data_IF_164268822956
#
_entry.id   IF_164268822956
#
_cell.length_a   1.000
_cell.length_b   1.000
_cell.length_c   1.000
_cell.angle_alpha   90.00
_cell.angle_beta   90.00
_cell.angle_gamma   90.00
#
_symmetry.space_group_name_H-M   'P 1'
#
loop_
_entity.id
_entity.type
_entity.pdbx_description
1 polymer ?
#
# COMPACT_ATOMS: atom_id res chain seq x y z
N UNK A 1 -11.53 -14.78 5.69
CA UNK A 1 -10.82 -14.59 6.29
C UNK A 1 -10.09 -12.93 5.32
N UNK A 2 -10.72 -11.88 6.40
CA UNK A 2 -10.93 -10.56 5.64
C UNK A 2 -9.78 -9.92 5.05
N UNK A 3 -9.71 -10.21 3.99
CA UNK A 3 -8.02 -9.14 3.90
C UNK A 3 -8.19 -7.50 4.84
N UNK A 4 -8.99 -7.18 5.10
CA UNK A 4 -9.06 -5.90 5.69
C UNK A 4 -8.62 -6.58 6.98
N UNK A 5 -8.84 -7.14 8.08
CA UNK A 5 -7.71 -7.78 9.25
C UNK A 5 -6.69 -7.78 9.30
N UNK A 6 -6.04 -8.01 8.14
CA UNK A 6 -4.63 -8.17 7.51
C UNK A 6 -3.72 -6.71 7.86
N UNK A 7 -4.74 -6.03 6.64
CA UNK A 7 -3.98 -4.67 6.83
C UNK A 7 -4.26 -4.15 8.28
N UNK A 8 -4.96 -3.85 9.06
CA UNK A 8 -5.22 -3.25 10.40
C UNK A 8 -4.08 -4.03 11.64
N UNK A 9 -3.88 -5.43 11.12
CA UNK A 9 -2.51 -6.23 11.82
C UNK A 9 -1.12 -5.62 11.40
N UNK A 10 -0.67 -4.99 10.52
CA UNK A 10 0.71 -4.71 9.93
C UNK A 10 0.94 -3.33 10.37
N UNK A 11 0.11 -2.66 10.84
CA UNK A 11 -0.02 -1.31 10.72
C UNK A 11 0.45 -1.01 12.11
N UNK A 12 0.28 -1.61 13.03
CA UNK A 12 0.61 -1.85 14.72
C UNK A 12 1.89 -2.06 14.94
N UNK A 13 2.84 -2.65 14.35
CA UNK A 13 3.99 -3.76 14.07
C UNK A 13 5.23 -1.78 14.09
N UNK A 14 5.08 -1.28 13.39
CA UNK A 14 6.04 -0.70 12.53
C UNK A 14 6.87 0.38 13.60
N UNK A 15 6.38 0.63 14.76
CA UNK A 15 7.09 2.22 15.72
C UNK A 15 7.95 1.19 16.88
N UNK A 16 8.51 0.36 16.39
CA UNK A 16 9.96 -0.29 17.42
C UNK A 16 11.70 -0.12 16.05
N UNK A 17 11.91 0.71 16.57
CA UNK A 17 13.56 1.12 15.82
C UNK A 17 13.96 -0.56 15.86
N UNK A 18 14.60 -1.00 14.94
CA UNK A 18 15.71 -1.76 14.59
C UNK A 18 16.63 -1.67 13.75
N UNK A 19 17.72 -1.29 13.60
CA UNK A 19 18.85 -1.10 12.25
C UNK A 19 18.92 -2.38 12.01
N UNK A 20 19.10 -2.02 10.35
CA UNK A 20 19.69 -3.37 9.84
C UNK A 20 18.99 -4.69 10.18
N UNK A 21 18.79 -4.81 8.44
CA UNK A 21 17.80 -6.12 8.39
C UNK A 21 18.25 -5.93 6.61
N UNK A 22 19.59 -6.04 6.31
CA UNK A 22 20.03 -5.83 4.80
C UNK A 22 20.83 -7.58 4.74
N UNK A 23 20.77 -8.82 5.88
CA UNK A 23 21.68 -9.26 5.38
C UNK A 23 20.83 -10.79 6.06
N UNK A 24 19.35 -10.57 6.21
CA UNK A 24 19.27 -11.73 6.02
C UNK A 24 18.25 -12.71 5.02
N UNK A 25 18.10 -11.86 4.03
CA UNK A 25 17.38 -12.53 2.67
C UNK A 25 18.31 -13.14 1.71
N UNK A 26 19.64 -13.40 2.00
CA UNK A 26 20.13 -14.01 0.63
C UNK A 26 20.29 -15.37 0.93
N UNK A 27 19.79 -16.28 1.90
CA UNK A 27 20.00 -17.60 1.88
C UNK A 27 18.77 -18.12 1.45
N UNK A 28 17.60 -16.94 1.65
CA UNK A 28 15.89 -17.66 1.13
C UNK A 28 15.90 -17.48 -0.65
N UNK A 29 16.91 -16.50 -1.19
CA UNK A 29 17.31 -16.19 -2.00
C UNK A 29 17.46 -17.58 -2.98
N UNK A 30 18.63 -17.83 -2.83
CA UNK A 30 19.22 -19.06 -3.00
C UNK A 30 18.34 -20.45 -3.43
N UNK A 31 18.07 -20.76 -2.55
CA UNK A 31 16.86 -21.87 -2.01
C UNK A 31 15.89 -21.89 -2.79
N UNK A 32 14.96 -20.14 -3.05
CA UNK A 32 14.01 -20.05 -4.13
C UNK A 32 14.20 -20.27 -5.43
N UNK A 33 15.66 -19.91 -5.74
CA UNK A 33 16.36 -19.78 -7.36
C UNK A 33 16.45 -20.72 -7.64
N UNK A 34 16.86 -22.26 -7.02
CA UNK A 34 17.59 -23.70 -6.94
C UNK A 34 16.29 -24.90 -7.36
N UNK A 35 15.47 -23.73 -6.20
CA UNK A 35 14.15 -25.26 -6.72
C UNK A 35 12.92 -24.88 -8.29
N UNK A 36 13.53 -23.67 -8.75
CA UNK A 36 12.94 -23.24 -10.20
C UNK A 36 12.49 -24.18 -11.17
N UNK A 37 13.80 -24.79 -11.32
CA UNK A 37 14.16 -25.41 -12.91
C UNK A 37 13.37 -26.83 -13.18
N UNK A 38 12.61 -27.30 -12.43
CA UNK A 38 11.45 -27.97 -12.88
C UNK A 38 10.28 -27.44 -12.68
N UNK A 39 10.00 -26.80 -12.35
CA UNK A 39 8.34 -26.19 -12.30
C UNK A 39 7.90 -25.50 -13.88
N UNK A 40 6.74 -25.44 -14.36
CA UNK A 40 6.52 -25.18 -15.57
C UNK A 40 6.16 -23.70 -15.60
N UNK A 41 5.96 -22.91 -16.35
CA UNK A 41 5.64 -21.50 -16.42
C UNK A 41 4.04 -21.07 -15.97
N UNK A 42 3.11 -22.31 -16.21
CA UNK A 42 2.14 -22.37 -15.12
C UNK A 42 1.96 -22.49 -13.90
N UNK A 43 2.65 -23.35 -13.24
CA UNK A 43 3.00 -23.90 -12.32
C UNK A 43 3.70 -22.37 -11.11
N UNK A 44 4.32 -22.04 -11.83
CA UNK A 44 5.45 -20.91 -11.40
C UNK A 44 4.39 -19.55 -11.42
N UNK A 45 3.25 -19.46 -12.73
CA UNK A 45 2.42 -18.09 -12.24
C UNK A 45 1.39 -18.79 -11.11
N UNK A 46 0.84 -19.60 -10.99
CA UNK A 46 0.08 -20.35 -10.09
C UNK A 46 0.93 -19.90 -8.47
N UNK A 47 2.14 -20.32 -8.11
CA UNK A 47 2.87 -20.08 -6.82
C UNK A 47 2.85 -18.89 -6.82
N UNK A 48 3.21 -17.96 -7.64
CA UNK A 48 3.15 -16.15 -7.98
C UNK A 48 1.97 -15.96 -6.84
N UNK A 49 0.72 -16.21 -7.85
CA UNK A 49 -0.49 -15.93 -7.31
C UNK A 49 -0.59 -16.00 -5.47
N UNK A 50 -0.44 -17.60 -5.61
CA UNK A 50 -0.45 -18.78 -4.05
C UNK A 50 0.54 -17.52 -3.27
N UNK A 51 1.20 -16.85 -3.04
CA UNK A 51 2.34 -16.26 -2.48
C UNK A 51 1.79 -14.68 -2.33
N UNK A 52 1.42 -14.21 -3.75
CA UNK A 52 0.66 -13.00 -3.13
C UNK A 52 -0.70 -13.16 -2.54
N UNK A 53 -1.30 -13.81 -2.97
CA UNK A 53 -2.67 -14.25 -1.59
C UNK A 53 -2.42 -14.37 -0.59
N UNK A 54 -1.02 -14.98 0.00
CA UNK A 54 -0.83 -15.37 1.54
C UNK A 54 -0.02 -14.04 2.09
N UNK A 55 0.18 -13.16 1.27
CA UNK A 55 0.93 -11.91 1.85
C UNK A 55 2.33 -12.24 1.88
N UNK A 56 3.20 -12.82 1.14
CA UNK A 56 4.54 -13.15 0.98
C UNK A 56 4.91 -12.75 -0.11
N UNK A 57 4.71 -11.17 -0.32
CA UNK A 57 4.76 -10.55 -1.28
C UNK A 57 6.40 -10.15 -2.10
N UNK A 58 7.18 -10.59 -1.24
CA UNK A 58 8.54 -10.54 -1.44
C UNK A 58 9.16 -12.08 -2.16
N UNK A 59 8.17 -13.32 -2.14
CA UNK A 59 8.70 -14.27 -2.82
C UNK A 59 7.42 -14.02 -4.18
N UNK A 60 6.11 -13.87 -4.14
CA UNK A 60 5.95 -13.45 -4.98
C UNK A 60 6.32 -12.39 -6.35
N UNK A 61 7.01 -11.53 -5.74
CA UNK A 61 7.99 -10.63 -6.88
C UNK A 61 8.58 -11.13 -7.67
N UNK A 62 9.30 -12.34 -6.86
CA UNK A 62 10.48 -13.12 -7.71
C UNK A 62 10.00 -13.63 -8.62
N UNK A 63 9.05 -14.70 -8.29
CA UNK A 63 8.30 -15.46 -9.31
C UNK A 63 7.45 -14.30 -10.95
N UNK A 64 7.12 -13.37 -10.44
CA UNK A 64 6.11 -12.50 -11.28
C UNK A 64 6.92 -11.50 -12.19
N UNK A 65 8.61 -11.75 -11.46
CA UNK A 65 9.24 -10.50 -12.22
C UNK A 65 10.07 -11.63 -13.11
N UNK A 66 10.14 -12.58 -12.97
CA UNK A 66 10.91 -13.63 -13.84
C UNK A 66 10.03 -14.27 -15.10
N UNK A 67 8.79 -14.31 -14.57
CA UNK A 67 7.59 -14.02 -15.57
C UNK A 67 7.47 -13.47 -16.56
N UNK A 68 7.56 -12.01 -16.01
CA UNK A 68 7.30 -11.29 -17.07
C UNK A 68 8.32 -10.59 -17.66
N UNK A 69 9.72 -11.25 -17.81
CA UNK A 69 11.24 -10.42 -18.09
C UNK A 69 10.58 -11.54 -19.58
N UNK A 70 10.27 -12.54 -19.34
CA UNK A 70 9.88 -13.70 -20.10
C UNK A 70 8.51 -13.56 -21.16
N UNK A 71 7.20 -13.28 -20.41
CA UNK A 71 5.86 -13.26 -21.06
C UNK A 71 5.39 -11.77 -21.12
N UNK A 72 5.91 -10.70 -20.51
CA UNK A 72 5.51 -9.86 -20.54
C UNK A 72 3.68 -9.85 -19.86
N UNK A 73 3.70 -9.72 -18.99
CA UNK A 73 2.84 -10.42 -17.89
C UNK A 73 1.08 -9.35 -18.50
N UNK A 74 0.28 -9.90 -18.20
CA UNK A 74 -1.08 -8.83 -18.35
C UNK A 74 -1.20 -7.70 -17.44
N UNK A 75 -2.44 -6.82 -17.16
CA UNK A 75 -1.99 -5.92 -16.54
C UNK A 75 -2.17 -6.20 -15.00
N UNK A 76 -2.99 -7.16 -14.81
CA UNK A 76 -3.55 -7.78 -13.52
C UNK A 76 -2.49 -8.28 -12.57
N UNK A 77 -1.22 -8.90 -13.50
CA UNK A 77 -0.67 -9.68 -12.84
C UNK A 77 1.29 -8.58 -12.60
N UNK A 78 0.65 -7.69 -13.67
CA UNK A 78 1.99 -5.87 -13.21
C UNK A 78 1.07 -5.24 -12.05
N UNK A 79 -0.22 -5.41 -12.18
CA UNK A 79 -0.39 -4.69 -10.89
C UNK A 79 0.17 -5.43 -9.33
N UNK A 80 -0.36 -6.73 -9.50
CA UNK A 80 0.22 -7.79 -8.33
C UNK A 80 1.79 -7.42 -7.95
N UNK A 81 2.70 -7.10 -8.68
CA UNK A 81 3.89 -7.04 -8.90
C UNK A 81 4.30 -5.64 -8.38
N UNK A 82 3.58 -4.40 -8.68
CA UNK A 82 3.45 -3.03 -7.96
C UNK A 82 3.05 -2.81 -6.34
N UNK A 83 2.16 -4.25 -6.24
CA UNK A 83 1.43 -4.39 -4.74
C UNK A 83 2.86 -4.54 -4.23
N UNK A 84 3.34 -5.90 -4.49
CA UNK A 84 4.08 -6.66 -3.77
C UNK A 84 5.60 -5.62 -3.86
N UNK A 85 6.50 -4.54 -4.71
CA UNK A 85 7.03 -3.49 -4.72
C UNK A 85 6.75 -2.90 -3.56
N UNK A 86 5.59 -2.28 -3.31
CA UNK A 86 5.15 -1.29 -2.07
C UNK A 86 4.91 -1.92 -0.71
N UNK A 87 4.93 -3.38 -0.55
CA UNK A 87 4.90 -4.13 0.59
C UNK A 87 7.02 -4.60 0.65
N UNK A 88 7.33 -4.70 0.01
CA UNK A 88 8.53 -4.76 0.02
C UNK A 88 9.35 -3.12 0.24
N UNK A 89 8.94 -2.00 0.06
CA UNK A 89 9.25 -1.25 0.74
C UNK A 89 10.03 -0.47 -0.60
N UNK A 90 10.12 -1.09 -1.79
CA UNK A 90 10.40 -0.73 -3.26
C UNK A 90 9.67 0.71 -3.80
N UNK A 91 9.43 1.42 -3.07
CA UNK A 91 7.82 2.27 -3.32
C UNK A 91 8.23 3.71 -4.52
N UNK A 92 9.47 3.99 -5.13
CA UNK A 92 9.90 4.42 -6.39
C UNK A 92 9.41 2.97 -7.35
N UNK A 93 10.14 1.92 -7.66
CA UNK A 93 9.23 0.40 -8.27
C UNK A 93 7.59 0.53 -8.04
N UNK A 94 7.15 0.29 -7.50
CA UNK A 94 5.66 0.52 -6.83
C UNK A 94 5.19 1.55 -7.95
N UNK A 95 5.41 2.82 -7.78
CA UNK A 95 4.79 3.76 -8.48
C UNK A 95 5.11 3.16 -9.84
N UNK A 96 5.89 2.82 -10.59
CA UNK A 96 6.58 3.07 -12.06
C UNK A 96 6.09 1.85 -12.63
N UNK A 97 5.58 0.71 -11.69
CA UNK A 97 4.62 -0.84 -12.30
C UNK A 97 3.14 0.15 -12.15
N UNK A 98 2.41 0.59 -11.09
CA UNK A 98 1.21 0.81 -11.02
C UNK A 98 0.53 1.83 -11.59
N UNK A 99 1.05 3.15 -11.83
CA UNK A 99 0.48 4.17 -12.14
C UNK A 99 0.20 4.08 -13.42
N UNK A 100 1.10 3.58 -14.48
CA UNK A 100 0.80 3.72 -15.90
C UNK A 100 -0.07 2.84 -16.16
N UNK A 101 -0.80 1.64 -15.03
CA UNK A 101 -1.52 0.94 -15.41
C UNK A 101 -3.29 0.69 -14.73
N UNK A 102 -3.50 2.29 -14.24
CA UNK A 102 -4.45 2.31 -13.75
C UNK A 102 -5.74 2.32 -14.43
N UNK A 103 -5.37 3.09 -15.64
CA UNK A 103 -6.22 3.38 -16.54
C UNK A 103 -6.85 1.97 -17.23
N UNK A 104 -5.87 0.88 -17.01
CA UNK A 104 -6.33 -0.39 -17.80
C UNK A 104 -7.11 -1.18 -16.86
N UNK A 105 -7.07 -0.73 -15.58
CA UNK A 105 -7.72 -2.19 -14.15
C UNK A 105 -9.07 -1.14 -14.01
N UNK A 106 -9.85 0.07 -14.75
CA UNK A 106 -11.06 0.28 -14.73
C UNK A 106 -12.21 -0.75 -14.53
N UNK A 107 -12.11 -1.84 -15.06
CA UNK A 107 -13.12 -2.91 -15.10
C UNK A 107 -12.91 -3.59 -14.00
N UNK A 108 -12.05 -3.88 -13.28
CA UNK A 108 -11.92 -4.30 -12.31
C UNK A 108 -12.88 -4.30 -10.87
N UNK A 109 -13.05 -5.07 -9.72
CA UNK A 109 -13.89 -4.58 -8.82
C UNK A 109 -13.31 -3.41 -8.04
N UNK A 110 -14.23 -2.49 -7.59
CA UNK A 110 -13.93 -1.03 -7.04
C UNK A 110 -12.87 -1.16 -5.44
N UNK A 111 -13.04 -2.05 -4.96
CA UNK A 111 -12.11 -2.50 -3.58
C UNK A 111 -10.70 -3.22 -4.63
N UNK A 112 -10.73 -3.78 -5.19
CA UNK A 112 -9.27 -4.28 -6.27
C UNK A 112 -8.94 -3.17 -6.26
N UNK A 113 -9.18 -2.41 -6.91
CA UNK A 113 -8.50 -1.01 -7.05
C UNK A 113 -8.18 -0.19 -6.30
N UNK A 114 -8.97 -0.12 -5.27
CA UNK A 114 -8.82 0.72 -4.42
C UNK A 114 -7.46 0.24 -3.51
N UNK A 115 -6.83 -1.29 -3.72
CA UNK A 115 -5.90 -1.38 -2.91
C UNK A 115 -4.47 -1.00 -4.01
N UNK A 116 -4.50 -0.74 -5.10
CA UNK A 116 -3.76 -0.10 -5.92
C UNK A 116 -3.59 1.25 -5.99
N UNK A 117 -4.62 2.00 -6.29
CA UNK A 117 -4.40 3.36 -5.50
C UNK A 117 -4.11 3.61 -4.61
N UNK A 118 -4.06 2.85 -3.03
CA UNK A 118 -3.30 2.86 -1.86
C UNK A 118 -1.90 3.24 -1.82
N UNK A 119 -1.73 2.11 -2.63
CA UNK A 119 -0.09 1.47 -2.96
C UNK A 119 0.22 2.57 -3.43
N UNK A 120 -0.11 3.34 -4.31
CA UNK A 120 0.67 4.48 -5.36
C UNK A 120 0.30 5.73 -4.46
N UNK A 121 -0.87 5.67 -3.86
CA UNK A 121 -0.90 6.66 -2.62
C UNK A 121 0.37 6.95 -1.44
N UNK A 122 0.00 6.13 -0.82
CA UNK A 122 1.06 5.77 -0.20
C UNK A 122 3.05 5.74 -0.19
N UNK A 123 3.04 4.93 -1.66
CA UNK A 123 4.55 4.93 -1.85
C UNK A 123 4.86 6.66 -2.05
N UNK A 124 4.22 7.41 -2.76
CA UNK A 124 4.24 8.54 -2.92
C UNK A 124 4.31 9.97 -1.80
N UNK A 125 3.73 8.81 -0.59
CA UNK A 125 3.67 9.78 0.96
C UNK A 125 5.08 8.93 1.43
N UNK A 126 5.49 8.23 1.11
CA UNK A 126 6.60 7.73 1.78
C UNK A 126 7.90 8.11 1.45
N UNK A 127 7.53 8.79 0.00
CA UNK A 127 8.65 9.21 -0.53
C UNK A 127 9.27 10.41 -0.63
N UNK A 128 8.26 11.42 0.81
CA UNK A 128 7.51 12.72 0.98
C UNK A 128 6.91 13.65 -0.23
N UNK A 129 6.45 12.69 -1.43
CA UNK A 129 6.00 13.71 -2.35
C UNK A 129 4.44 13.47 -2.57
N UNK A 130 4.51 14.66 -0.83
CA UNK A 130 3.05 14.72 -0.40
C UNK A 130 2.00 15.45 -1.84
N UNK A 131 2.38 16.38 -2.49
CA UNK A 131 1.24 16.75 -3.50
C UNK A 131 1.03 15.46 -4.59
N UNK A 132 1.93 14.58 -5.11
CA UNK A 132 1.52 13.38 -5.70
C UNK A 132 0.95 12.72 -4.61
N UNK A 133 1.12 12.23 -3.72
CA UNK A 133 0.21 11.15 -3.27
C UNK A 133 -1.56 11.63 -2.86
N UNK A 134 -1.61 12.57 -2.77
CA UNK A 134 -3.35 13.40 -2.72
C UNK A 134 -4.39 13.13 -3.44
N UNK A 135 -4.09 12.76 -4.97
CA UNK A 135 -5.13 12.74 -6.11
C UNK A 135 -5.17 11.03 -5.90
N UNK A 136 -4.17 10.12 -5.58
CA UNK A 136 -4.17 8.66 -5.28
C UNK A 136 -5.02 8.27 -3.78
N UNK A 137 -5.12 9.37 -2.87
CA UNK A 137 -5.74 9.00 -1.84
C UNK A 137 -7.32 9.35 -1.86
N UNK A 138 -7.12 10.02 -2.47
CA UNK A 138 -8.80 10.58 -2.87
C UNK A 138 -9.44 9.55 -3.85
N UNK A 139 -9.03 9.38 -4.81
CA UNK A 139 -9.28 7.81 -5.23
C UNK A 139 -9.39 6.68 -4.80
N UNK A 140 -8.75 6.81 -3.67
CA UNK A 140 -8.93 5.27 -2.52
C UNK A 140 -9.96 5.23 -1.77
N UNK A 141 -10.36 7.01 -1.44
CA UNK A 141 -11.48 6.88 -0.61
C UNK A 141 -13.10 6.69 -1.31
N UNK A 142 -12.89 7.02 -2.89
CA UNK A 142 -14.19 6.96 -3.31
C UNK A 142 -14.60 5.33 -4.00
N UNK A 143 -13.37 4.21 -3.60
CA UNK A 143 -13.71 2.80 -3.82
C UNK A 143 -13.61 1.80 -2.79
N UNK A 144 -12.69 2.46 -1.65
CA UNK A 144 -12.59 1.08 -0.58
C UNK A 144 -14.01 0.97 0.24
N UNK A 145 -13.76 0.23 1.19
CA UNK A 145 -14.36 0.36 2.20
C UNK A 145 -14.80 1.09 2.75
N UNK A 146 -15.72 1.46 3.58
CA UNK A 146 -16.24 2.59 4.71
C UNK A 146 -14.94 2.84 6.04
N UNK A 147 -14.53 2.00 6.16
CA UNK A 147 -14.10 1.60 7.52
C UNK A 147 -12.58 1.52 7.00
N UNK A 148 -12.04 2.08 5.97
CA UNK A 148 -10.51 2.18 5.17
C UNK A 148 -10.63 3.47 4.78
N UNK A 149 -11.59 4.80 4.37
CA UNK A 149 -11.78 5.58 4.09
C UNK A 149 -11.03 6.53 5.40
N UNK A 150 -11.19 6.33 6.86
CA UNK A 150 -10.67 7.40 8.09
C UNK A 150 -8.84 7.16 7.63
N UNK A 151 -8.54 6.07 7.13
CA UNK A 151 -6.89 6.24 6.80
C UNK A 151 -6.44 7.13 5.62
N UNK A 152 -7.11 6.87 4.52
CA UNK A 152 -6.70 7.67 3.33
C UNK A 152 -7.11 9.56 3.78
N UNK A 153 -8.31 9.97 4.27
CA UNK A 153 -8.30 11.03 4.55
C UNK A 153 -7.33 11.87 5.86
N UNK A 154 -7.05 10.88 6.55
CA UNK A 154 -6.19 11.14 7.46
C UNK A 154 -4.84 11.65 7.15
N UNK A 155 -4.35 10.58 6.09
CA UNK A 155 -3.02 10.76 5.00
C UNK A 155 -2.64 12.17 4.37
N UNK A 156 -4.49 12.44 3.69
CA UNK A 156 -4.54 13.38 3.07
C UNK A 156 -4.61 14.86 3.89
N UNK A 157 -4.61 14.72 5.25
CA UNK A 157 -4.32 15.91 5.94
C UNK A 157 -3.01 16.34 6.75
N UNK A 158 -2.31 14.77 6.67
CA UNK A 158 -0.59 14.95 6.98
C UNK A 158 -0.06 15.72 5.50
N UNK A 159 -0.48 15.24 4.25
CA UNK A 159 0.08 15.75 2.90
C UNK A 159 -0.17 17.16 3.57
N UNK A 160 -1.56 18.12 3.86
CA UNK A 160 -2.04 18.94 3.51
C UNK A 160 -0.62 19.93 4.40
N UNK A 161 -0.73 19.42 5.68
CA UNK A 161 0.11 19.84 6.96
C UNK A 161 1.48 20.01 6.14
N UNK A 162 1.67 18.90 5.58
CA UNK A 162 3.36 19.16 5.31
C UNK A 162 3.53 19.99 3.96
N UNK A 163 2.91 20.26 3.18
CA UNK A 163 2.59 21.57 1.98
C UNK A 163 2.51 22.98 3.11
N UNK A 164 1.98 22.94 4.36
CA UNK A 164 2.02 24.46 5.19
C UNK A 164 0.62 24.64 4.79
N UNK A 165 -0.42 23.86 4.21
CA UNK A 165 -1.74 24.26 4.06
C UNK A 165 -2.91 24.03 5.19
N UNK A 166 -2.37 24.39 6.37
CA UNK A 166 -2.96 23.96 7.72
C UNK A 166 -4.61 23.92 7.73
N UNK A 167 -5.42 25.12 7.22
CA UNK A 167 -6.84 24.57 6.80
C UNK A 167 -7.51 23.78 6.32
N UNK A 168 -6.78 23.69 5.21
CA UNK A 168 -7.42 21.85 4.18
C UNK A 168 -6.82 21.04 5.33
N UNK A 169 -5.87 20.86 5.68
CA UNK A 169 -5.81 19.88 6.68
C UNK A 169 -5.94 19.36 8.00
N UNK A 170 -6.83 20.42 8.34
CA UNK A 170 -7.44 20.45 9.65
C UNK A 170 -9.19 19.52 8.76
N UNK A 171 -9.54 20.30 8.06
CA UNK A 171 -11.12 20.13 6.97
C UNK A 171 -10.99 17.92 7.15
N UNK A 172 -9.68 17.66 6.68
CA UNK A 172 -9.37 16.45 6.56
C UNK A 172 -9.20 15.44 7.41
N UNK A 173 -8.83 15.86 8.31
CA UNK A 173 -8.33 15.45 9.86
C UNK A 173 -10.21 15.21 10.60
N UNK A 174 -10.98 16.67 10.79
CA UNK A 174 -12.07 16.82 11.21
C UNK A 174 -12.91 15.06 10.25
N UNK A 175 -12.76 15.19 9.76
CA UNK A 175 -13.61 14.58 8.41
C UNK A 175 -12.90 12.62 8.50
N UNK A 176 -11.89 12.64 9.11
CA UNK A 176 -10.98 10.97 9.09
C UNK A 176 -11.50 11.04 11.00
N UNK A 177 -11.44 11.83 11.95
CA UNK A 177 -12.16 11.72 12.87
C UNK A 177 -13.66 11.02 13.04
N UNK A 178 -14.58 11.36 12.03
CA UNK A 178 -15.73 10.97 12.16
C UNK A 178 -15.62 9.86 11.59
N UNK A 179 -15.09 9.09 11.06
CA UNK A 179 -14.72 7.38 10.74
C UNK A 179 -14.32 6.63 12.04
N UNK A 180 -13.23 7.29 12.43
CA UNK A 180 -12.46 6.90 13.47
C UNK A 180 -13.57 6.39 14.66
N UNK A 181 -13.82 7.36 14.95
CA UNK A 181 -15.50 7.78 16.15
C UNK A 181 -15.89 6.38 15.76
N UNK A 182 -16.99 6.58 14.71
CA UNK A 182 -17.84 5.22 13.62
C UNK A 182 -17.30 4.11 14.27
N UNK A 183 -16.03 4.04 14.07
CA UNK A 183 -15.49 2.49 14.05
C UNK A 183 -14.85 1.86 15.15
N UNK A 184 -14.82 2.62 16.28
CA UNK A 184 -14.43 3.01 17.29
C UNK A 184 -12.46 2.49 17.72
N UNK A 185 -12.14 3.21 16.39
CA UNK A 185 -10.50 3.28 16.59
C UNK A 185 -10.11 4.15 17.41
N UNK A 186 -10.03 3.40 18.70
CA UNK A 186 -9.55 5.04 19.84
C UNK A 186 -7.97 4.83 19.79
N UNK A 187 -7.19 4.09 19.27
CA UNK A 187 -5.96 4.46 18.99
C UNK A 187 -5.48 5.50 18.01
N UNK A 188 -6.52 5.68 16.99
CA UNK A 188 -6.10 6.48 15.84
C UNK A 188 -6.92 7.56 16.13
N UNK A 189 -8.24 7.78 17.15
CA UNK A 189 -9.02 8.78 17.69
C UNK A 189 -7.94 10.15 18.76
N UNK A 190 -7.25 9.04 19.33
CA UNK A 190 -6.32 10.14 20.30
C UNK A 190 -4.90 10.56 19.67
N UNK A 191 -4.67 9.71 18.63
CA UNK A 191 -3.57 10.88 17.83
C UNK A 191 -4.30 11.98 16.85
N UNK A 192 -5.26 11.74 15.99
CA UNK A 192 -5.72 12.72 15.09
C UNK A 192 -6.57 14.13 16.49
N UNK A 193 -6.70 13.60 17.35
CA UNK A 193 -7.14 14.53 18.68
C UNK A 193 -6.14 15.25 18.84
N UNK A 194 -4.63 14.97 19.42
CA UNK A 194 -3.65 15.85 19.41
C UNK A 194 -3.07 16.67 17.89
N UNK A 195 -3.33 15.92 16.80
CA UNK A 195 -2.99 16.83 15.99
C UNK A 195 -3.74 18.36 15.53
N UNK A 196 -4.86 18.01 16.02
CA UNK A 196 -6.08 19.25 15.53
C UNK A 196 -5.53 20.09 16.77
N UNK A 197 -6.02 19.84 18.27
CA UNK A 197 -4.86 20.80 19.16
C UNK A 197 -4.22 21.36 18.89
N UNK A 198 -2.53 20.84 18.32
CA UNK A 198 -1.61 21.22 17.95
C UNK A 198 -1.78 22.63 16.68
N UNK A 199 -2.76 22.24 16.09
CA UNK A 199 -2.89 22.98 14.74
C UNK A 199 -3.67 24.16 15.00
N UNK A 200 -4.26 24.37 16.20
CA UNK A 200 -4.93 25.59 16.84
C UNK A 200 -4.44 26.54 17.78
N UNK A 201 -2.73 26.16 18.26
CA UNK A 201 -1.88 27.08 18.66
C UNK A 201 -1.21 27.32 18.13
N UNK A 202 -0.76 27.76 16.71
CA UNK A 202 -0.37 28.44 15.79
C UNK A 202 -0.64 29.00 14.84
#
# INVERSE_FOLDING_TARGET
MNISKRITFFLLVCFISLPCIAHRHSGAYAAILENTSDYTDAEKLSRAVEYFQSGKYHEALIWFSKLDKKYKLNPRFQAYMGVCCYYDGEYERAIEALEPILSKLKAFAPHELAVYYYSVADSYFRLNKYIDAVPFYEKHTLLCYNNEKGDSLFRIGICYKHLGDIETAQEYFVEALAYFRRYNDTDRLKYIERELERSTDN
#
